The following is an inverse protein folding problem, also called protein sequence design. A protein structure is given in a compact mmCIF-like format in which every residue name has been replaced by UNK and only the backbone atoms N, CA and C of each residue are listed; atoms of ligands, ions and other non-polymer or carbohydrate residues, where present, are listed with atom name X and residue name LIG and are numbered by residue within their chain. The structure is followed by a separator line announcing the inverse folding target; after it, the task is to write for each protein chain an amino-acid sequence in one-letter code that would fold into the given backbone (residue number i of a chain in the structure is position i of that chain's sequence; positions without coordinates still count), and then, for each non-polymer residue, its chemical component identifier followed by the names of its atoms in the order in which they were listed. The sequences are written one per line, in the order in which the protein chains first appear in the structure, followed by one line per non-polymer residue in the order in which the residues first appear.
data_IF_907786752169
#
_entry.id   IF_907786752169
#
_cell.length_a   1.000
_cell.length_b   1.000
_cell.length_c   1.000
_cell.angle_alpha   90.00
_cell.angle_beta   90.00
_cell.angle_gamma   90.00
#
_symmetry.space_group_name_H-M   'P 1'
#
loop_
_entity.id
_entity.type
_entity.pdbx_description
1 polymer ?
#
# COMPACT_ATOMS: atom_id res chain seq x y z
N UNK A 1 25.70 -26.39 -33.44
CA UNK A 1 25.89 -27.01 -31.88
C UNK A 1 24.74 -26.30 -30.92
N UNK A 2 23.49 -26.59 -30.29
CA UNK A 2 22.59 -26.03 -29.84
C UNK A 2 22.70 -25.68 -28.51
N UNK A 3 23.07 -25.16 -27.71
CA UNK A 3 23.01 -25.12 -26.20
C UNK A 3 21.80 -24.41 -25.66
N UNK A 4 20.87 -25.26 -25.77
CA UNK A 4 19.67 -25.07 -24.81
C UNK A 4 19.67 -24.97 -23.39
N UNK A 5 19.91 -23.49 -22.84
CA UNK A 5 20.09 -23.49 -21.34
C UNK A 5 19.08 -23.38 -20.67
N UNK A 6 18.31 -24.29 -20.08
CA UNK A 6 16.65 -24.15 -19.52
C UNK A 6 16.94 -23.60 -17.77
N UNK A 7 16.40 -22.69 -17.94
CA UNK A 7 16.67 -21.92 -16.42
C UNK A 7 15.51 -22.51 -15.60
N UNK A 8 15.87 -23.39 -14.73
CA UNK A 8 14.48 -24.29 -13.91
C UNK A 8 14.56 -23.12 -13.01
N UNK A 9 13.10 -22.81 -12.63
CA UNK A 9 13.21 -21.87 -11.72
C UNK A 9 12.59 -22.59 -10.63
N UNK A 10 13.00 -22.17 -9.32
CA UNK A 10 13.09 -22.93 -7.97
C UNK A 10 11.70 -22.07 -7.31
N UNK A 11 10.51 -22.46 -7.57
CA UNK A 11 9.40 -21.84 -6.62
C UNK A 11 9.54 -22.67 -5.39
N UNK A 12 10.58 -22.01 -4.33
CA UNK A 12 10.11 -21.95 -2.79
C UNK A 12 9.10 -21.82 -2.77
N UNK A 13 8.05 -22.79 -2.02
CA UNK A 13 6.99 -22.72 -1.58
C UNK A 13 7.14 -22.98 0.43
N UNK A 14 7.20 -21.75 1.00
CA UNK A 14 7.07 -21.91 2.74
C UNK A 14 5.86 -21.97 2.98
N UNK A 15 5.29 -23.06 3.25
CA UNK A 15 4.11 -23.41 3.91
C UNK A 15 4.68 -23.00 5.48
N UNK A 16 3.89 -21.98 5.95
CA UNK A 16 3.91 -21.24 7.30
C UNK A 16 2.19 -22.13 7.58
N UNK A 17 1.90 -22.86 8.40
CA UNK A 17 1.15 -23.72 8.74
C UNK A 17 1.06 -23.08 10.56
N UNK A 18 0.24 -22.22 10.81
CA UNK A 18 0.39 -21.75 12.04
C UNK A 18 -1.36 -22.40 12.48
N UNK A 19 -1.51 -23.39 13.18
CA UNK A 19 -3.00 -23.64 13.67
C UNK A 19 -2.82 -22.60 15.42
N UNK A 20 -3.51 -21.75 15.03
CA UNK A 20 -3.63 -21.61 16.23
C UNK A 20 -5.64 -21.62 16.73
N UNK A 21 -5.52 -22.69 17.65
CA UNK A 21 -6.60 -22.89 18.79
C UNK A 21 -7.23 -21.80 19.46
N UNK A 22 -8.21 -21.00 19.35
CA UNK A 22 -8.59 -20.12 20.36
C UNK A 22 -10.17 -20.48 20.99
N UNK A 23 -9.94 -21.27 21.93
CA UNK A 23 -11.10 -21.16 23.02
C UNK A 23 -10.70 -20.51 24.08
N UNK A 24 -12.11 -19.84 24.15
CA UNK A 24 -11.82 -19.19 25.80
C UNK A 24 -13.11 -17.57 25.33
N UNK A 25 -14.21 -17.77 26.05
CA UNK A 25 -14.97 -16.64 26.12
C UNK A 25 -14.67 -15.55 27.36
N UNK A 26 -14.84 -14.78 27.08
CA UNK A 26 -15.27 -13.54 28.20
C UNK A 26 -16.14 -12.56 27.89
N UNK A 27 -17.20 -12.02 28.08
CA UNK A 27 -17.92 -11.09 28.49
C UNK A 27 -17.66 -10.13 29.77
N UNK A 28 -17.24 -8.20 29.36
CA UNK A 28 -16.36 -7.59 29.57
C UNK A 28 -16.78 -6.31 29.55
N UNK A 29 -17.89 -6.27 29.86
CA UNK A 29 -18.63 -4.98 29.72
C UNK A 29 -17.41 -3.41 29.89
N UNK A 30 -16.98 -2.72 29.41
CA UNK A 30 -15.83 -1.65 29.58
C UNK A 30 -16.19 -0.48 28.78
N UNK A 31 -17.05 0.18 28.82
CA UNK A 31 -17.62 1.71 28.07
C UNK A 31 -16.04 2.85 28.38
N UNK A 32 -15.06 2.21 26.88
CA UNK A 32 -14.47 3.28 26.72
C UNK A 32 -14.98 3.87 25.10
N UNK A 33 -15.56 5.52 25.45
CA UNK A 33 -15.93 6.50 24.61
C UNK A 33 -14.55 6.87 24.47
N UNK A 34 -13.92 6.27 23.50
CA UNK A 34 -13.13 7.11 22.98
C UNK A 34 -13.98 8.52 21.36
N UNK A 35 -14.54 9.40 22.26
CA UNK A 35 -14.82 10.59 21.34
C UNK A 35 -13.76 10.98 20.45
N UNK A 36 -13.56 10.89 19.52
CA UNK A 36 -13.56 12.01 18.36
C UNK A 36 -12.29 12.19 17.67
N UNK A 37 -11.57 11.25 17.75
CA UNK A 37 -9.98 11.83 17.00
C UNK A 37 -10.34 11.33 15.87
N UNK A 38 -11.09 11.71 14.51
CA UNK A 38 -11.21 12.00 13.01
C UNK A 38 -10.15 11.65 12.69
N UNK A 39 -9.73 9.96 12.52
CA UNK A 39 -8.55 9.19 12.02
C UNK A 39 -8.85 10.09 10.29
N UNK A 40 -7.69 11.04 10.25
CA UNK A 40 -7.58 11.56 9.11
C UNK A 40 -6.70 10.93 8.16
N UNK A 41 -7.50 9.45 7.42
CA UNK A 41 -7.30 8.70 6.46
C UNK A 41 -6.94 9.29 5.37
N UNK A 42 -5.61 9.71 5.18
CA UNK A 42 -5.37 10.83 4.25
C UNK A 42 -5.34 9.54 2.81
N UNK A 43 -6.21 9.75 2.47
CA UNK A 43 -6.37 9.29 0.96
C UNK A 43 -5.55 10.06 0.12
N UNK A 44 -4.23 9.20 0.18
CA UNK A 44 -2.84 9.50 -0.85
C UNK A 44 -3.66 10.30 -2.22
N UNK A 45 -4.56 9.79 -2.79
CA UNK A 45 -5.22 10.14 -4.19
C UNK A 45 -5.88 11.19 -4.05
N UNK A 46 -6.93 11.89 -3.00
CA UNK A 46 -7.38 12.81 -2.99
C UNK A 46 -6.68 14.10 -2.73
N UNK A 47 -5.74 14.20 -2.54
CA UNK A 47 -4.33 15.38 -2.23
C UNK A 47 -4.42 15.51 -3.56
N UNK A 48 -4.23 14.75 -4.77
CA UNK A 48 -3.91 15.37 -6.37
C UNK A 48 -5.06 15.42 -7.18
N UNK A 49 -6.18 14.80 -6.70
CA UNK A 49 -7.58 14.88 -7.68
C UNK A 49 -7.84 16.55 -6.93
N UNK A 50 -7.82 16.85 -5.80
CA UNK A 50 -8.43 18.21 -5.35
C UNK A 50 -7.49 19.36 -5.69
N UNK A 51 -6.79 19.30 -6.39
CA UNK A 51 -5.51 20.07 -6.73
C UNK A 51 -5.58 20.49 -7.79
N UNK A 52 -6.47 19.18 -8.82
CA UNK A 52 -6.28 19.57 -10.39
C UNK A 52 -7.66 19.68 -10.38
N UNK A 53 -8.58 20.41 -9.69
CA UNK A 53 -9.76 20.77 -10.34
C UNK A 53 -10.32 20.28 -11.75
N UNK A 54 -10.37 19.04 -10.96
CA UNK A 54 -10.84 17.86 -12.10
C UNK A 54 -12.33 17.55 -12.37
N UNK A 55 -13.25 17.64 -13.38
CA UNK A 55 -14.83 17.53 -13.51
C UNK A 55 -15.17 16.34 -13.11
N UNK A 56 -16.50 16.58 -12.65
CA UNK A 56 -17.42 15.33 -11.65
C UNK A 56 -16.85 13.96 -12.58
N UNK A 57 -17.04 13.81 -14.13
CA UNK A 57 -16.55 12.91 -15.21
C UNK A 57 -14.79 12.68 -14.85
N UNK A 58 -14.04 13.15 -14.44
CA UNK A 58 -13.27 12.66 -14.66
C UNK A 58 -12.47 12.39 -13.47
N UNK A 59 -13.63 12.51 -11.91
CA UNK A 59 -13.17 12.17 -10.39
C UNK A 59 -13.68 10.59 -10.84
N UNK A 60 -14.88 10.86 -11.11
CA UNK A 60 -15.45 8.94 -11.40
C UNK A 60 -14.68 8.00 -12.12
N UNK A 61 -14.28 8.44 -13.35
CA UNK A 61 -12.82 7.57 -13.81
C UNK A 61 -11.78 7.70 -12.83
N UNK A 62 -11.45 8.49 -12.31
CA UNK A 62 -10.24 8.51 -11.31
C UNK A 62 -10.11 7.86 -10.21
N UNK A 63 -11.44 7.87 -9.59
CA UNK A 63 -12.23 6.89 -8.48
C UNK A 63 -12.52 5.36 -9.02
N UNK A 64 -12.63 5.08 -10.60
CA UNK A 64 -12.63 3.85 -11.19
C UNK A 64 -11.31 3.19 -11.27
N UNK A 65 -10.11 4.31 -11.86
CA UNK A 65 -8.87 3.43 -11.59
C UNK A 65 -8.04 3.54 -10.53
N UNK A 66 -8.45 3.87 -9.71
CA UNK A 66 -8.13 3.77 -8.12
C UNK A 66 -8.62 1.90 -7.63
N UNK A 67 -9.74 2.22 -7.54
CA UNK A 67 -10.49 0.78 -7.16
C UNK A 67 -9.86 -0.42 -7.72
N UNK A 68 -9.89 -0.43 -9.24
CA UNK A 68 -9.11 -1.22 -10.38
C UNK A 68 -8.17 -1.53 -9.45
N UNK A 69 -7.15 -0.91 -9.56
CA UNK A 69 -6.00 -0.53 -9.02
C UNK A 69 -5.56 -1.89 -7.69
N UNK A 70 -6.88 -1.26 -6.55
CA UNK A 70 -6.73 -1.97 -5.55
C UNK A 70 -7.31 -3.55 -5.09
N UNK A 71 -8.16 -3.70 -6.43
CA UNK A 71 -8.61 -4.88 -6.72
C UNK A 71 -7.61 -6.13 -7.07
N UNK A 72 -7.18 -5.57 -8.64
CA UNK A 72 -6.09 -5.65 -9.18
C UNK A 72 -4.94 -6.58 -8.17
N UNK A 73 -4.30 -5.35 -7.13
CA UNK A 73 -3.34 -5.88 -6.08
C UNK A 73 -3.83 -6.01 -4.40
N UNK A 74 -4.54 -6.66 -4.55
CA UNK A 74 -6.24 -6.76 -3.15
C UNK A 74 -4.99 -7.56 -2.01
N UNK A 75 -4.62 -8.99 -2.97
CA UNK A 75 -3.15 -9.60 -1.96
C UNK A 75 -2.08 -9.13 -1.51
N UNK A 76 -1.96 -8.34 -2.15
CA UNK A 76 -0.39 -7.30 -1.64
C UNK A 76 -0.80 -6.13 -0.67
N UNK A 77 -1.63 -5.72 -0.67
CA UNK A 77 -2.55 -5.15 0.21
C UNK A 77 -2.93 -5.70 1.94
N UNK A 78 -3.21 -6.71 1.40
CA UNK A 78 -3.59 -7.76 2.41
C UNK A 78 -2.35 -8.06 3.12
N UNK A 79 -1.16 -8.79 2.33
CA UNK A 79 0.14 -9.08 3.16
C UNK A 79 1.08 -7.97 3.47
N UNK A 80 0.69 -6.09 3.07
CA UNK A 80 1.75 -5.29 3.28
C UNK A 80 0.58 -4.99 4.56
N UNK A 81 -0.61 -5.02 5.10
CA UNK A 81 -1.44 -4.88 6.36
C UNK A 81 -1.31 -5.86 7.27
N UNK A 82 -1.14 -7.24 7.06
CA UNK A 82 -0.53 -8.20 8.10
C UNK A 82 0.89 -8.25 8.43
N UNK A 83 1.90 -7.50 7.54
CA UNK A 83 3.48 -7.45 8.12
C UNK A 83 3.59 -6.04 9.40
N UNK A 84 2.39 -4.77 8.56
CA UNK A 84 2.46 -3.53 9.77
C UNK A 84 1.57 -4.33 10.90
N UNK A 85 0.72 -5.32 11.24
CA UNK A 85 0.07 -5.74 12.49
C UNK A 85 0.98 -6.46 13.05
N UNK A 86 1.65 -7.16 12.21
CA UNK A 86 2.85 -8.10 12.65
C UNK A 86 3.89 -7.26 13.63
N UNK A 87 4.53 -6.48 12.80
CA UNK A 87 4.98 -5.38 13.55
C UNK A 87 5.00 -4.91 14.58
N UNK A 88 3.65 -4.17 15.07
CA UNK A 88 2.97 -3.93 16.03
C UNK A 88 2.87 -4.60 17.02
N UNK A 89 2.67 -6.22 16.83
CA UNK A 89 2.62 -7.32 17.82
C UNK A 89 3.96 -7.09 18.21
N UNK A 90 4.66 -7.53 17.44
CA UNK A 90 6.31 -7.65 18.07
C UNK A 90 7.07 -6.68 18.83
N UNK A 91 6.59 -5.34 18.39
CA UNK A 91 6.76 -4.02 19.21
C UNK A 91 6.37 -4.28 20.46
N UNK A 92 5.13 -4.78 20.98
CA UNK A 92 4.31 -5.09 22.19
C UNK A 92 4.78 -5.89 22.94
N UNK A 93 5.44 -7.27 22.06
CA UNK A 93 5.79 -8.55 22.84
C UNK A 93 7.58 -7.70 22.99
N UNK A 94 8.11 -7.04 22.48
CA UNK A 94 9.69 -6.13 23.15
C UNK A 94 10.42 -7.22 22.35
N UNK A 95 10.13 -7.66 21.02
CA UNK A 95 10.89 -8.92 19.88
C UNK A 95 11.49 -7.80 19.40
N UNK A 96 12.61 -7.32 19.70
CA UNK A 96 13.40 -6.60 18.42
C UNK A 96 13.90 -6.97 17.27
N UNK A 97 14.49 -8.31 17.59
CA UNK A 97 14.87 -9.52 16.34
C UNK A 97 13.94 -9.34 15.32
N UNK A 98 12.37 -9.81 15.69
CA UNK A 98 11.72 -10.05 14.78
C UNK A 98 11.36 -8.30 14.10
N UNK A 99 10.89 -7.35 14.91
CA UNK A 99 10.62 -6.48 14.61
C UNK A 99 12.14 -5.84 13.49
N UNK A 100 13.00 -6.15 13.83
CA UNK A 100 14.28 -5.63 12.42
C UNK A 100 13.62 -6.50 11.19
N UNK A 101 13.32 -7.65 11.45
CA UNK A 101 13.30 -8.63 9.95
C UNK A 101 11.60 -8.55 9.30
N UNK A 102 11.03 -8.09 10.09
CA UNK A 102 9.33 -7.69 9.47
C UNK A 102 9.67 -6.34 8.73
N UNK A 103 10.63 -5.28 9.55
CA UNK A 103 11.52 -4.04 8.81
C UNK A 103 11.53 -4.24 7.41
N UNK A 104 12.55 -4.76 7.67
CA UNK A 104 13.12 -5.73 6.00
C UNK A 104 11.87 -6.01 4.98
N UNK A 105 11.33 -6.88 5.28
CA UNK A 105 10.11 -7.10 4.51
C UNK A 105 9.11 -5.81 4.15
N UNK A 106 8.55 -4.60 5.18
CA UNK A 106 8.16 -3.55 5.24
C UNK A 106 8.89 -2.82 4.27
N UNK A 107 10.41 -2.44 4.15
CA UNK A 107 11.20 -1.83 2.97
C UNK A 107 10.84 -2.24 1.81
N UNK A 108 11.03 -3.98 1.56
CA UNK A 108 10.75 -4.30 0.24
C UNK A 108 9.44 -4.41 -0.40
N UNK A 109 8.52 -4.17 0.33
CA UNK A 109 7.05 -4.24 -0.04
C UNK A 109 6.86 -2.25 -0.03
N UNK A 110 7.59 -1.93 0.52
CA UNK A 110 7.15 -0.19 -0.16
C UNK A 110 8.07 -0.44 -1.39
N UNK A 111 8.98 -0.74 -1.57
CA UNK A 111 9.76 -0.17 -3.26
C UNK A 111 8.46 -1.24 -4.42
N UNK A 112 8.47 -2.03 -4.09
CA UNK A 112 7.04 -3.20 -4.52
C UNK A 112 6.03 -2.16 -4.87
N UNK A 113 5.55 -1.54 -4.08
CA UNK A 113 4.34 -0.21 -4.05
C UNK A 113 4.21 0.66 -4.95
N UNK A 114 5.82 1.24 -4.84
CA UNK A 114 6.37 1.92 -5.91
C UNK A 114 6.21 1.52 -7.14
N UNK A 115 6.71 0.33 -7.68
CA UNK A 115 6.86 0.08 -9.09
C UNK A 115 4.84 -0.43 -9.20
N UNK A 116 4.39 -0.42 -8.44
CA UNK A 116 2.67 -0.42 -8.58
C UNK A 116 2.19 0.41 -9.07
N UNK A 117 2.67 1.44 -8.42
CA UNK A 117 1.89 2.68 -8.47
C UNK A 117 2.51 3.86 -9.95
N UNK A 118 3.48 3.14 -10.31
CA UNK A 118 3.65 3.23 -11.76
C UNK A 118 3.00 2.98 -13.08
N UNK A 119 2.30 1.70 -12.37
CA UNK A 119 1.29 1.19 -13.58
C UNK A 119 0.32 1.60 -13.83
N UNK A 120 -0.02 2.64 -13.00
CA UNK A 120 -1.34 3.06 -12.49
C UNK A 120 -1.13 4.44 -13.27
N UNK A 121 -0.16 5.37 -13.04
CA UNK A 121 0.67 6.51 -13.56
C UNK A 121 -0.54 6.91 -14.81
N UNK A 122 -0.18 6.26 -15.97
CA UNK A 122 -0.55 5.99 -17.65
C UNK A 122 -1.68 6.30 -17.23
N UNK A 123 -2.59 5.37 -16.70
CA UNK A 123 -4.38 5.32 -16.52
C UNK A 123 -4.70 6.58 -15.85
N UNK A 124 -4.36 6.85 -14.89
CA UNK A 124 -4.44 8.17 -14.53
C UNK A 124 -4.21 9.43 -15.12
N UNK A 125 -2.67 9.74 -16.24
CA UNK A 125 -2.24 10.78 -16.83
C UNK A 125 -3.44 10.65 -18.34
N UNK A 126 -4.18 9.30 -18.41
CA UNK A 126 -5.05 9.20 -19.50
C UNK A 126 -6.67 10.31 -19.65
N UNK A 127 -6.83 10.26 -18.51
CA UNK A 127 -7.70 11.26 -17.69
C UNK A 127 -8.05 12.54 -17.80
N UNK A 128 -6.83 13.00 -17.62
CA UNK A 128 -6.43 14.29 -17.39
C UNK A 128 -6.48 15.26 -18.76
N UNK A 129 -6.46 16.71 -18.88
CA UNK A 129 -6.45 17.51 -19.90
C UNK A 129 -4.69 17.67 -20.08
N UNK A 130 -4.28 17.88 -20.80
CA UNK A 130 -2.67 19.04 -21.24
C UNK A 130 -2.37 19.30 -19.97
N UNK A 131 -2.79 20.36 -19.81
CA UNK A 131 -2.67 21.50 -18.25
C UNK A 131 -2.55 20.61 -17.06
N UNK A 132 -4.13 19.67 -16.90
CA UNK A 132 -3.78 19.05 -15.64
C UNK A 132 -2.83 18.01 -15.59
N UNK A 133 -2.38 17.61 -16.92
CA UNK A 133 -1.19 16.90 -17.00
C UNK A 133 0.34 17.63 -16.53
N UNK A 134 0.48 18.70 -17.24
CA UNK A 134 1.87 19.41 -16.41
C UNK A 134 1.87 19.41 -14.62
N UNK A 135 0.94 19.97 -14.54
CA UNK A 135 -0.14 19.99 -13.34
C UNK A 135 0.41 18.84 -12.23
N UNK A 136 -0.12 17.86 -12.56
CA UNK A 136 0.23 16.65 -11.74
C UNK A 136 1.69 16.21 -11.71
N UNK A 137 2.55 16.22 -13.00
CA UNK A 137 3.93 16.15 -13.10
C UNK A 137 4.35 17.17 -12.24
N UNK A 138 4.08 18.59 -11.97
CA UNK A 138 4.92 19.53 -10.95
C UNK A 138 4.89 19.03 -9.31
N UNK A 139 3.76 18.54 -9.33
CA UNK A 139 3.38 17.86 -8.14
C UNK A 139 3.85 16.48 -7.75
N UNK A 140 4.14 15.69 -8.73
CA UNK A 140 4.62 14.73 -8.40
C UNK A 140 6.38 15.01 -7.94
N UNK A 141 6.86 15.58 -8.67
CA UNK A 141 8.41 16.38 -8.44
C UNK A 141 8.67 17.09 -7.39
N UNK A 142 7.85 18.13 -7.33
CA UNK A 142 8.13 18.77 -5.69
C UNK A 142 7.58 17.74 -4.71
N UNK A 143 7.13 16.77 -4.31
CA UNK A 143 6.79 15.73 -3.88
C UNK A 143 8.39 14.67 -3.42
N UNK A 144 8.84 14.29 -4.72
CA UNK A 144 9.87 13.85 -4.94
C UNK A 144 11.11 14.44 -4.08
N UNK A 145 11.18 15.68 -4.58
CA UNK A 145 12.26 16.42 -3.67
C UNK A 145 12.19 16.80 -2.25
N UNK A 146 11.03 16.59 -1.69
CA UNK A 146 10.66 17.33 0.05
C UNK A 146 11.11 15.72 0.54
N UNK A 147 11.21 14.55 -0.57
CA UNK A 147 11.01 12.75 0.44
C UNK A 147 12.87 13.05 0.74
N UNK A 148 13.94 13.47 -0.24
CA UNK A 148 14.89 13.61 -0.44
C UNK A 148 15.60 14.43 0.56
N UNK A 149 15.13 15.70 0.85
CA UNK A 149 16.05 16.63 2.00
C UNK A 149 15.56 15.97 3.48
N UNK A 150 14.83 14.43 3.85
CA UNK A 150 15.17 13.79 4.80
C UNK A 150 15.97 12.67 5.04
#
# INVERSE_FOLDING_TARGET
MKNKKWFAAAATAIALSATLAIAGTTTGDGGWKHEGRGGHGHHRGAGFASKLNLTDAQKEQWKAVEQNFRQENSAFFEQSKQTREAIHAAKKAGDTAQVESLKATAKSQRAQMKQLRQTMEPKLMAILTADQQAQFQAMKAERGARHQEK
#
